data_IF_925042628096
#
_entry.id   IF_925042628096
#
_cell.length_a   1.000
_cell.length_b   1.000
_cell.length_c   1.000
_cell.angle_alpha   90.00
_cell.angle_beta   90.00
_cell.angle_gamma   90.00
#
_symmetry.space_group_name_H-M   'P 1'
#
loop_
_entity.id
_entity.type
_entity.pdbx_description
1 polymer ?
#
# COMPACT_ATOMS: atom_id res chain seq x y z
N UNK A 1 1.29 -7.32 -20.58
CA UNK A 1 0.47 -6.75 -20.61
C UNK A 1 1.01 -5.41 -19.45
N UNK A 2 1.20 -3.96 -19.24
CA UNK A 2 1.05 -3.20 -17.94
C UNK A 2 0.06 -1.95 -18.31
N UNK A 3 -0.14 -1.81 -17.67
CA UNK A 3 -0.64 -0.38 -17.34
C UNK A 3 0.12 0.17 -16.33
N UNK A 4 0.18 1.30 -17.27
CA UNK A 4 1.11 2.64 -16.53
C UNK A 4 0.37 3.86 -16.05
N UNK A 5 0.36 3.95 -15.20
CA UNK A 5 -0.07 4.67 -14.50
C UNK A 5 0.55 6.36 -14.00
N UNK A 6 0.52 7.43 -14.97
CA UNK A 6 1.37 8.52 -15.14
C UNK A 6 0.80 9.78 -14.61
N UNK A 7 1.08 10.22 -13.35
CA UNK A 7 0.36 11.36 -12.35
C UNK A 7 1.53 12.27 -12.51
N UNK A 8 1.09 13.34 -12.99
CA UNK A 8 1.61 14.74 -12.29
C UNK A 8 2.29 15.44 -11.28
N UNK A 9 3.29 15.97 -11.14
CA UNK A 9 4.21 16.14 -9.96
C UNK A 9 5.10 17.00 -10.22
N UNK A 10 4.99 17.91 -10.35
CA UNK A 10 5.59 19.43 -10.70
C UNK A 10 6.28 19.72 -9.56
N UNK A 11 4.61 19.90 -8.12
CA UNK A 11 4.30 19.95 -7.18
C UNK A 11 5.18 19.23 -6.34
N UNK A 12 5.44 18.28 -6.68
CA UNK A 12 6.50 17.05 -5.48
C UNK A 12 8.05 17.42 -5.15
N UNK A 13 7.84 17.36 -3.72
CA UNK A 13 9.66 18.26 -3.29
C UNK A 13 10.01 17.08 -3.19
N UNK A 14 11.46 17.35 -3.16
CA UNK A 14 12.55 16.33 -2.51
C UNK A 14 12.15 15.74 -1.30
N UNK A 15 11.61 16.29 -0.46
CA UNK A 15 10.63 15.16 0.83
C UNK A 15 9.89 14.19 0.07
N UNK A 16 9.29 14.77 -0.59
CA UNK A 16 7.64 14.13 -1.06
C UNK A 16 8.65 12.63 -1.93
N UNK A 17 9.19 13.08 -2.75
CA UNK A 17 10.30 11.86 -3.44
C UNK A 17 10.78 10.72 -2.71
N UNK A 18 11.54 11.17 -1.61
CA UNK A 18 12.26 10.33 -0.42
C UNK A 18 10.42 9.65 0.36
N UNK A 19 9.82 10.28 0.57
CA UNK A 19 8.35 9.71 1.20
C UNK A 19 7.81 8.80 0.24
N UNK A 20 7.85 8.61 -1.12
CA UNK A 20 7.33 7.89 -1.91
C UNK A 20 7.95 6.65 -2.23
N UNK A 21 9.34 6.74 -2.33
CA UNK A 21 10.15 5.95 -2.55
C UNK A 21 10.65 4.86 -1.16
N UNK A 22 10.43 5.29 0.13
CA UNK A 22 10.57 4.90 1.92
C UNK A 22 9.24 3.92 1.64
N UNK A 23 7.78 4.68 1.17
CA UNK A 23 6.18 4.00 1.63
C UNK A 23 6.86 2.67 0.11
N UNK A 24 7.01 2.62 -0.95
CA UNK A 24 6.73 1.79 -1.73
C UNK A 24 8.00 0.71 -1.11
N UNK A 25 9.24 1.02 -0.72
CA UNK A 25 10.44 -0.30 0.00
C UNK A 25 9.49 -0.63 1.33
N UNK A 26 8.71 -0.41 2.26
CA UNK A 26 7.94 -0.43 2.97
C UNK A 26 6.92 -1.46 2.89
N UNK A 27 6.49 -1.75 1.41
CA UNK A 27 5.15 -2.11 0.89
C UNK A 27 5.24 -2.87 -0.56
N UNK A 28 6.54 -2.55 -0.72
CA UNK A 28 6.60 -3.71 -1.94
C UNK A 28 6.57 -5.09 -1.79
N UNK A 29 6.72 -5.65 -0.96
CA UNK A 29 6.01 -6.72 -0.72
C UNK A 29 4.98 -7.33 -0.80
N UNK A 30 3.65 -6.16 -0.20
CA UNK A 30 2.13 -6.54 -0.46
C UNK A 30 1.43 -6.05 -1.15
N UNK A 31 2.49 -5.02 -2.15
CA UNK A 31 2.18 -4.79 -3.20
C UNK A 31 2.31 -5.69 -4.43
N UNK A 32 3.76 -6.27 -4.51
CA UNK A 32 3.60 -7.53 -5.44
C UNK A 32 2.54 -8.23 -5.21
N UNK A 33 2.47 -9.25 -3.79
CA UNK A 33 1.57 -9.88 -3.46
C UNK A 33 0.11 -9.11 -4.13
N UNK A 34 -0.63 -8.16 -4.00
CA UNK A 34 -2.18 -7.66 -4.07
C UNK A 34 -1.74 -7.78 -6.18
N UNK A 35 -1.14 -7.31 -6.65
CA UNK A 35 -0.52 -7.63 -8.17
C UNK A 35 -0.04 -8.89 -8.43
N UNK A 36 -0.14 -9.37 -7.99
CA UNK A 36 0.04 -11.12 -8.32
C UNK A 36 1.45 -10.84 -8.89
N UNK A 37 2.30 -10.16 -9.22
CA UNK A 37 3.68 -10.74 -9.44
C UNK A 37 4.58 -9.75 -8.71
N UNK A 38 6.01 -9.69 -9.58
CA UNK A 38 7.03 -8.86 -8.72
C UNK A 38 6.95 -7.71 -9.36
N UNK A 39 6.36 -6.54 -9.40
CA UNK A 39 6.37 -5.60 -10.31
C UNK A 39 6.91 -4.44 -9.99
N UNK A 40 7.02 -4.27 -8.28
CA UNK A 40 8.00 -3.44 -7.87
C UNK A 40 9.42 -3.38 -7.22
N UNK A 41 10.19 -2.87 -7.05
CA UNK A 41 11.70 -3.53 -6.44
C UNK A 41 12.56 -2.27 -5.96
N UNK A 42 12.50 -1.65 -4.97
CA UNK A 42 13.35 -0.65 -4.11
C UNK A 42 14.53 -1.69 -3.87
N UNK A 43 15.76 -1.24 -3.72
CA UNK A 43 16.59 -1.92 -2.87
C UNK A 43 16.89 -0.93 -1.57
N UNK A 44 17.36 -1.50 -0.93
CA UNK A 44 17.90 -1.19 0.69
C UNK A 44 19.11 0.27 0.41
N UNK A 45 19.87 -0.34 -0.66
CA UNK A 45 20.99 0.74 -1.07
C UNK A 45 20.20 2.55 -1.15
N UNK A 46 19.48 1.85 -1.84
CA UNK A 46 18.38 3.42 -2.63
C UNK A 46 18.24 4.10 -1.04
N UNK A 47 17.63 3.22 -0.65
CA UNK A 47 16.78 4.30 0.99
C UNK A 47 18.25 4.39 1.28
N UNK A 48 18.85 4.24 2.01
CA UNK A 48 20.29 4.38 2.70
C UNK A 48 21.24 5.47 1.91
N UNK A 49 21.17 5.75 0.38
CA UNK A 49 21.67 6.86 -0.23
C UNK A 49 21.11 8.02 0.22
N UNK A 50 19.51 7.93 0.24
CA UNK A 50 18.75 9.11 0.20
C UNK A 50 18.70 9.76 1.79
N UNK A 51 19.10 8.72 2.61
CA UNK A 51 18.79 9.00 3.96
C UNK A 51 20.25 9.72 4.48
N UNK A 52 21.24 9.41 3.74
CA UNK A 52 22.78 9.52 4.29
C UNK A 52 23.22 10.99 3.09
N UNK A 53 22.47 11.05 2.05
CA UNK A 53 22.81 12.49 1.45
C UNK A 53 21.79 12.81 1.31
N UNK A 54 21.10 14.10 2.18
CA UNK A 54 20.02 14.94 2.15
C UNK A 54 20.18 15.77 1.42
N UNK A 55 18.65 15.98 0.68
CA UNK A 55 19.49 17.40 -0.39
C UNK A 55 17.55 17.85 -0.27
N UNK A 56 17.42 18.99 -0.50
CA UNK A 56 16.32 19.77 -0.53
C UNK A 56 16.33 20.01 -2.56
N UNK A 57 16.99 19.81 -3.11
CA UNK A 57 16.55 19.39 -4.33
C UNK A 57 16.10 17.97 -5.56
N UNK A 58 15.10 18.40 -6.04
CA UNK A 58 14.51 17.15 -6.62
C UNK A 58 15.21 16.56 -7.42
N UNK A 59 16.02 17.24 -8.13
CA UNK A 59 17.22 16.82 -9.26
C UNK A 59 18.04 15.88 -8.62
N UNK A 60 18.48 16.19 -7.61
CA UNK A 60 19.68 15.39 -6.55
C UNK A 60 19.48 14.20 -6.51
N UNK A 61 17.67 14.13 -5.39
CA UNK A 61 17.18 12.90 -5.11
C UNK A 61 17.01 12.22 -6.34
N UNK A 62 16.20 12.35 -7.82
CA UNK A 62 15.97 12.09 -8.62
C UNK A 62 17.36 11.08 -9.28
N UNK A 63 18.21 11.63 -9.78
CA UNK A 63 20.23 11.50 -9.51
C UNK A 63 20.34 10.43 -8.79
N UNK A 64 20.79 10.89 -7.26
CA UNK A 64 20.67 9.68 -6.04
C UNK A 64 20.29 7.96 -6.80
N UNK A 65 18.69 8.66 -7.07
CA UNK A 65 17.51 7.40 -7.06
C UNK A 65 18.58 6.24 -8.33
N UNK A 66 18.51 7.18 -9.74
CA UNK A 66 19.19 6.49 -10.88
C UNK A 66 20.59 6.26 -10.60
N UNK A 67 21.39 6.81 -9.75
CA UNK A 67 23.22 6.24 -9.68
C UNK A 67 22.57 5.02 -8.64
N UNK A 68 22.13 4.95 -7.73
CA UNK A 68 21.82 3.47 -7.21
C UNK A 68 21.08 2.79 -7.73
N UNK A 69 21.02 2.85 -9.18
CA UNK A 69 20.62 1.21 -9.48
C UNK A 69 18.89 1.85 -10.31
N UNK A 70 18.29 2.65 -10.00
CA UNK A 70 16.80 3.01 -10.40
C UNK A 70 15.46 2.07 -9.27
N UNK A 71 14.18 2.59 -9.66
CA UNK A 71 13.83 1.60 -9.13
C UNK A 71 12.30 1.18 -10.52
N UNK A 72 12.54 -0.38 -9.72
CA UNK A 72 11.14 -1.22 -10.99
C UNK A 72 10.00 -0.83 -10.29
N UNK A 73 8.68 -0.94 -11.49
CA UNK A 73 7.69 -0.53 -11.40
C UNK A 73 7.53 1.70 -10.93
N UNK A 74 8.02 2.10 -10.37
CA UNK A 74 8.21 3.32 -10.40
C UNK A 74 9.23 4.09 -11.16
N UNK A 75 8.84 5.38 -11.85
CA UNK A 75 10.09 5.82 -12.68
C UNK A 75 9.22 7.38 -12.14
N UNK A 76 10.72 8.06 -12.05
CA UNK A 76 10.40 9.67 -11.55
C UNK A 76 10.66 10.10 -12.05
N UNK A 77 10.75 11.81 -13.17
CA UNK A 77 10.91 12.70 -13.30
C UNK A 77 10.22 14.06 -12.83
N UNK A 78 11.50 15.22 -13.55
CA UNK A 78 10.70 16.38 -12.90
C UNK A 78 9.09 16.61 -12.34
N UNK A 79 8.66 16.28 -14.02
CA UNK A 79 7.43 16.94 -14.14
C UNK A 79 5.90 15.55 -13.52
N UNK A 80 6.83 14.50 -13.33
CA UNK A 80 5.16 13.33 -13.28
C UNK A 80 6.40 12.19 -12.55
N UNK A 81 5.42 11.37 -12.01
CA UNK A 81 5.74 9.62 -11.25
C UNK A 81 5.05 9.16 -11.99
N UNK A 82 5.29 8.00 -12.47
CA UNK A 82 4.52 6.71 -13.19
C UNK A 82 4.78 6.06 -12.51
N UNK A 83 3.68 5.12 -12.12
CA UNK A 83 3.63 3.35 -11.55
C UNK A 83 3.56 2.66 -12.69
N UNK A 84 4.00 1.07 -12.41
CA UNK A 84 3.89 0.39 -13.74
C UNK A 84 3.03 -0.87 -12.81
N UNK A 85 2.09 -0.87 -13.08
CA UNK A 85 1.22 -2.22 -12.85
C UNK A 85 1.03 -3.38 -13.59
N UNK A 86 0.38 -4.37 -13.28
CA UNK A 86 0.18 -5.71 -14.67
C UNK A 86 -1.62 -4.95 -14.44
N UNK A 87 -1.52 -4.73 -15.89
CA UNK A 87 -2.95 -4.91 -16.81
C UNK A 87 -3.75 -5.40 -16.54
N UNK A 88 -4.78 -5.50 -15.35
CA UNK A 88 -5.97 -5.97 -14.97
C UNK A 88 -6.77 -6.93 -16.07
N UNK A 89 -7.56 -8.04 -15.83
CA UNK A 89 -8.09 -8.21 -16.32
C UNK A 89 -9.74 -7.59 -16.64
N UNK A 90 -10.14 -6.95 -15.50
CA UNK A 90 -11.81 -6.28 -15.30
C UNK A 90 -11.02 -4.79 -15.12
N UNK A 91 -11.95 -3.89 -15.77
CA UNK A 91 -11.80 -2.29 -15.59
C UNK A 91 -11.72 -1.93 -14.00
N UNK A 92 -12.51 -2.39 -13.27
CA UNK A 92 -12.56 -1.94 -11.83
C UNK A 92 -10.78 -2.53 -11.27
N UNK A 93 -10.02 -3.45 -11.39
CA UNK A 93 -8.99 -3.78 -10.93
C UNK A 93 -7.82 -2.87 -11.55
N UNK A 94 -7.89 -2.58 -12.81
CA UNK A 94 -7.25 -1.26 -13.07
C UNK A 94 -8.02 0.18 -12.35
N UNK A 95 -8.41 0.48 -12.33
CA UNK A 95 -9.37 1.63 -11.61
C UNK A 95 -9.02 1.32 -9.83
N UNK A 96 -8.91 0.49 -9.41
CA UNK A 96 -8.44 0.00 -8.21
C UNK A 96 -6.43 0.88 -8.20
N UNK A 97 -5.49 0.26 -9.19
CA UNK A 97 -4.74 0.45 -9.16
C UNK A 97 -4.41 2.34 -9.05
N UNK A 98 -5.44 2.84 -10.12
CA UNK A 98 -5.09 3.76 -10.55
C UNK A 98 -5.12 5.12 -8.69
N UNK A 99 -6.40 4.47 -8.62
CA UNK A 99 -6.75 5.03 -7.17
C UNK A 99 -5.46 4.75 -6.34
N UNK A 100 -4.98 3.79 -6.12
CA UNK A 100 -3.77 3.45 -5.20
C UNK A 100 -2.61 4.46 -5.52
N UNK A 101 -2.13 4.29 -6.65
CA UNK A 101 -1.02 5.13 -7.11
C UNK A 101 -1.36 6.42 -7.25
N UNK A 102 -2.45 7.52 -7.29
CA UNK A 102 -2.80 8.74 -6.74
C UNK A 102 -2.86 8.72 -5.12
N UNK A 103 -3.57 7.86 -4.15
CA UNK A 103 -3.29 7.78 -2.96
C UNK A 103 -2.20 7.87 -2.50
N UNK A 104 -1.64 7.05 -2.99
CA UNK A 104 0.67 6.64 -2.60
C UNK A 104 1.37 8.14 -3.01
N UNK A 105 0.64 9.02 -3.83
CA UNK A 105 1.57 9.96 -4.46
C UNK A 105 0.76 11.06 -2.98
N UNK A 106 -0.39 11.21 -3.26
CA UNK A 106 -0.83 12.49 -2.49
C UNK A 106 -0.35 12.28 -0.65
N UNK A 107 -0.41 11.14 -0.01
CA UNK A 107 0.47 10.56 1.18
C UNK A 107 1.55 10.84 1.15
N UNK A 108 2.56 10.87 -0.06
CA UNK A 108 3.95 11.31 0.20
C UNK A 108 4.21 12.61 0.53
N UNK A 109 3.28 13.43 -0.40
CA UNK A 109 3.58 14.97 -0.81
C UNK A 109 2.78 15.60 0.54
N UNK A 110 1.94 15.23 1.48
CA UNK A 110 1.07 15.44 3.20
C UNK A 110 2.24 14.73 3.80
N UNK A 111 2.58 13.72 3.98
CA UNK A 111 3.44 13.54 4.86
C UNK A 111 5.09 13.98 4.96
N UNK A 112 5.40 14.70 6.22
CA UNK A 112 6.15 15.02 7.11
C UNK A 112 7.26 14.21 6.90
N UNK A 113 7.64 12.82 7.17
CA UNK A 113 8.54 12.08 6.67
C UNK A 113 7.91 10.23 6.64
N UNK A 114 8.41 9.51 5.91
CA UNK A 114 8.27 8.29 5.91
C UNK A 114 9.27 7.43 6.40
N UNK A 115 9.42 6.65 7.05
CA UNK A 115 10.41 5.35 7.06
C UNK A 115 10.20 4.26 6.59
N UNK A 116 11.67 4.06 6.15
CA UNK A 116 11.99 2.97 5.14
C UNK A 116 11.77 1.57 6.29
N UNK A 117 11.33 0.59 6.43
CA UNK A 117 11.20 -0.50 6.83
C UNK A 117 10.24 -1.18 6.53
N UNK A 118 10.70 -2.25 5.84
CA UNK A 118 10.20 -4.02 5.11
C UNK A 118 9.33 -4.83 6.70
N UNK A 119 8.64 -4.60 6.13
CA UNK A 119 7.26 -5.64 6.20
C UNK A 119 6.95 -6.41 5.71
N UNK A 120 6.55 -8.08 6.45
CA UNK A 120 6.38 -9.43 5.82
C UNK A 120 5.66 -9.94 6.47
N UNK A 121 4.39 -9.53 6.96
CA UNK A 121 3.30 -10.03 7.73
C UNK A 121 2.71 -11.23 7.42
N UNK A 122 2.32 -12.61 8.25
CA UNK A 122 1.57 -12.91 8.27
C UNK A 122 0.32 -13.41 7.95
N UNK A 123 -0.49 -11.96 8.22
CA UNK A 123 -1.90 -11.89 7.98
C UNK A 123 -1.98 -10.39 6.84
N UNK A 124 -1.72 -10.85 5.74
CA UNK A 124 -1.33 -10.05 4.58
C UNK A 124 -2.00 -8.86 4.44
N UNK A 125 -3.67 -9.51 4.30
CA UNK A 125 -5.09 -8.65 4.31
C UNK A 125 -5.24 -7.94 5.77
N UNK A 126 -4.86 -8.25 6.26
CA UNK A 126 -4.88 -7.30 7.80
C UNK A 126 -4.47 -5.77 7.57
N UNK A 127 -3.12 -6.28 7.48
CA UNK A 127 -1.91 -5.05 7.29
C UNK A 127 -2.04 -4.54 6.36
N UNK A 128 -2.34 -4.67 4.80
CA UNK A 128 -2.07 -4.38 3.97
C UNK A 128 -3.56 -3.63 3.66
N UNK A 129 -4.58 -3.96 4.26
CA UNK A 129 -6.04 -3.01 4.33
C UNK A 129 -5.77 -1.80 5.71
N UNK A 130 -5.12 -1.91 6.63
CA UNK A 130 -4.96 -1.00 7.71
C UNK A 130 -4.20 0.25 7.37
N UNK A 131 -2.73 -0.36 6.21
CA UNK A 131 -2.20 0.70 5.37
C UNK A 131 -3.42 1.58 4.21
N UNK A 132 -4.41 0.58 3.81
CA UNK A 132 -5.10 1.28 2.81
C UNK A 132 -5.93 2.33 3.36
N UNK A 133 -6.26 1.99 4.94
CA UNK A 133 -7.39 3.10 5.11
C UNK A 133 -6.39 4.16 5.35
N UNK A 134 -5.25 3.96 5.96
CA UNK A 134 -4.22 5.22 5.92
C UNK A 134 -3.93 6.58 4.89
N UNK A 135 -4.36 5.41 4.04
CA UNK A 135 -3.88 6.70 2.25
C UNK A 135 -5.67 7.09 2.38
N UNK A 136 -6.38 6.38 3.19
CA UNK A 136 -7.59 7.39 2.16
C UNK A 136 -9.37 6.80 1.59
N UNK A 137 -8.53 4.92 2.03
CA UNK A 137 -9.12 4.18 1.29
C UNK A 137 -10.47 3.10 2.40
N UNK A 138 -11.07 4.67 2.82
CA UNK A 138 -12.14 3.70 4.82
C UNK A 138 -13.47 3.84 4.30
N UNK A 139 -14.13 3.70 4.82
CA UNK A 139 -15.46 3.59 4.88
C UNK A 139 -16.34 2.64 3.03
N UNK A 140 -17.57 3.33 3.12
CA UNK A 140 -18.21 2.36 2.34
C UNK A 140 -17.80 2.71 0.30
N UNK A 141 -17.57 3.74 0.14
CA UNK A 141 -17.36 4.08 -1.34
C UNK A 141 -15.84 3.32 -1.46
N UNK A 142 -14.91 3.33 -0.76
CA UNK A 142 -14.16 2.64 -1.38
C UNK A 142 -13.74 1.38 -1.01
N UNK A 143 -15.07 0.73 -0.86
CA UNK A 143 -15.18 -1.14 -0.37
C UNK A 143 -15.30 -2.16 -1.38
N UNK A 144 -15.05 -1.50 -2.74
CA UNK A 144 -15.22 -2.32 -3.66
C UNK A 144 -13.01 -2.55 -4.61
N UNK A 145 -13.04 -1.00 -4.86
CA UNK A 145 -11.27 -1.00 -4.47
C UNK A 145 -10.69 -1.50 -3.33
N UNK A 146 -11.09 -1.25 -2.36
CA UNK A 146 -10.36 -2.43 -1.39
C UNK A 146 -10.60 -4.38 -1.70
N UNK A 147 -11.62 -4.26 -2.12
CA UNK A 147 -11.89 -6.05 -2.49
C UNK A 147 -11.00 -6.29 -3.47
N UNK A 148 -11.03 -5.46 -4.53
CA UNK A 148 -10.15 -5.51 -5.66
C UNK A 148 -8.49 -5.67 -5.55
N UNK A 149 -7.96 -4.76 -4.19
CA UNK A 149 -6.28 -4.84 -3.70
C UNK A 149 -6.05 -5.71 -3.05
N UNK A 150 -7.07 -6.32 -2.29
CA UNK A 150 -7.04 -7.70 -1.05
C UNK A 150 -7.21 -8.60 -2.02
N UNK A 151 -7.65 -8.99 -2.78
CA UNK A 151 -7.84 -10.01 -3.63
C UNK A 151 -7.21 -11.49 -3.31
N UNK A 152 -5.82 -10.98 -3.88
CA UNK A 152 -4.60 -11.57 -4.38
C UNK A 152 -4.06 -12.53 -2.71
N UNK A 153 -3.81 -11.33 -1.54
CA UNK A 153 -3.54 -11.98 -0.51
C UNK A 153 -3.83 -12.45 0.48
N UNK A 154 -2.87 -12.95 1.22
CA UNK A 154 -3.25 -14.34 2.49
C UNK A 154 -3.95 -13.28 3.86
N UNK A 155 -4.61 -14.63 4.28
CA UNK A 155 -5.12 -14.10 5.48
C UNK A 155 -6.88 -13.53 5.78
N UNK A 156 -7.10 -12.75 6.82
CA UNK A 156 -8.43 -12.17 6.56
C UNK A 156 -8.43 -10.52 6.92
N UNK A 157 -9.22 -9.26 6.84
CA UNK A 157 -8.94 -8.27 6.96
C UNK A 157 -9.48 -7.96 8.31
N UNK A 158 -10.61 -8.73 8.86
CA UNK A 158 -10.99 -8.27 10.16
C UNK A 158 -10.21 -8.14 11.22
N UNK A 159 -9.32 -9.20 11.82
CA UNK A 159 -8.44 -9.54 13.02
C UNK A 159 -6.74 -9.41 12.61
N UNK A 160 -6.12 -8.64 13.63
CA UNK A 160 -4.69 -9.27 13.38
C UNK A 160 -3.86 -10.46 13.54
N UNK A 161 -4.70 -11.32 14.00
CA UNK A 161 -4.21 -12.58 14.39
C UNK A 161 -5.10 -13.69 13.68
N UNK A 162 -4.83 -14.75 13.85
CA UNK A 162 -5.79 -15.96 14.04
C UNK A 162 -6.77 -16.01 15.28
N UNK A 163 -5.75 -15.86 15.79
CA UNK A 163 -6.45 -16.11 17.53
C UNK A 163 -7.31 -15.21 17.75
N UNK A 164 -7.31 -13.69 17.61
CA UNK A 164 -7.93 -13.21 17.42
C UNK A 164 -9.67 -13.04 17.06
N UNK A 165 -9.31 -13.79 16.01
CA UNK A 165 -10.63 -13.86 14.82
C UNK A 165 -11.59 -15.45 15.79
N UNK A 166 -10.84 -16.24 16.43
CA UNK A 166 -10.66 -17.27 16.71
C UNK A 166 -11.78 -16.50 18.20
N UNK A 167 -11.03 -15.92 19.17
CA UNK A 167 -12.01 -15.41 20.02
C UNK A 167 -13.14 -14.88 20.01
N UNK A 168 -12.85 -14.29 18.96
CA UNK A 168 -14.46 -13.40 18.59
C UNK A 168 -15.32 -14.01 18.01
N UNK A 169 -15.23 -15.37 17.36
CA UNK A 169 -15.77 -16.33 17.00
C UNK A 169 -17.09 -16.91 18.14
N UNK A 170 -15.75 -17.56 19.07
CA UNK A 170 -16.17 -17.73 20.30
C UNK A 170 -17.24 -17.12 20.76
N UNK A 171 -17.03 -15.69 21.69
CA UNK A 171 -17.41 -14.71 21.96
C UNK A 171 -19.17 -14.65 21.07
N UNK A 172 -18.68 -14.52 19.48
CA UNK A 172 -20.21 -14.30 19.32
C UNK A 172 -21.18 -15.47 19.32
N UNK A 173 -20.30 -16.90 19.34
CA UNK A 173 -20.89 -17.88 19.49
C UNK A 173 -21.78 -17.62 20.81
N UNK A 174 -21.24 -17.89 22.56
CA UNK A 174 -21.46 -17.75 23.51
C UNK A 174 -22.70 -16.12 23.63
N UNK A 175 -22.64 -15.50 22.85
CA UNK A 175 -23.48 -14.27 22.91
C UNK A 175 -25.09 -14.67 22.62
N UNK A 176 -24.78 -15.43 20.80
CA UNK A 176 -25.94 -16.28 20.03
C UNK A 176 -26.58 -17.22 21.00
N UNK A 177 -26.00 -18.28 21.70
CA UNK A 177 -26.05 -19.23 22.74
C UNK A 177 -27.32 -18.29 24.00
N UNK A 178 -27.04 -17.17 24.68
CA UNK A 178 -27.43 -16.48 25.76
C UNK A 178 -28.46 -15.40 25.61
N UNK A 179 -28.74 -15.20 24.20
CA UNK A 179 -29.60 -14.63 23.51
C UNK A 179 -31.07 -15.43 23.55
N UNK A 180 -30.45 -16.68 22.78
CA UNK A 180 -31.75 -17.54 22.59
C UNK A 180 -32.04 -18.00 23.65
N UNK A 181 -31.33 -18.49 25.12
CA UNK A 181 -31.80 -18.93 26.25
C UNK A 181 -32.83 -18.06 26.88
N UNK A 182 -32.23 -16.58 26.72
CA UNK A 182 -33.28 -15.47 27.09
C UNK A 182 -34.55 -15.28 26.40
N UNK A 183 -34.54 -15.61 25.29
CA UNK A 183 -35.71 -15.46 24.40
C UNK A 183 -36.98 -17.05 24.90
N UNK A 184 -36.17 -17.88 25.31
CA UNK A 184 -36.89 -19.22 25.92
C UNK A 184 -37.73 -19.18 27.29
N UNK A 185 -37.34 -18.21 27.67
CA UNK A 185 -37.73 -17.37 29.54
C UNK A 185 -38.75 -17.15 29.63
N UNK A 186 -39.49 -15.87 28.44
CA UNK A 186 -39.75 -14.98 28.58
C UNK A 186 -40.94 -15.02 27.70
#
# INVERSE_FOLDING_TARGET
MELNVKIPAEDLTAQGIRNLVNMLYSRQYLLNKAAGGDYFAVSAAITEVLKDNPTDSKVEVIEQIQAAGGITGLDITEDAVTFTFPMGQEPEENAAYTELATAMLVKAKESKRVRATEHTPENEKYYFRVWLVSLGFDGADHKDTRKQLLKNLKGHSAFRTDEDAEKFKANMKEKRKLAKEGREQA
#
